data_IF_334601816483
#
_entry.id   IF_334601816483
#
_cell.length_a   1.000
_cell.length_b   1.000
_cell.length_c   1.000
_cell.angle_alpha   90.00
_cell.angle_beta   90.00
_cell.angle_gamma   90.00
#
_symmetry.space_group_name_H-M   'P 1'
#
loop_
_entity.id
_entity.type
_entity.pdbx_description
1 polymer ?
#
# COMPACT_ATOMS: atom_id res chain seq x y z
N UNK A 1 0.98 2.96 -12.73
CA UNK A 1 2.35 3.74 -12.19
C UNK A 1 2.99 4.24 -13.94
N UNK A 2 2.77 3.58 -15.47
CA UNK A 2 2.93 4.10 -16.16
C UNK A 2 2.10 5.24 -16.70
N UNK A 3 1.03 5.36 -15.80
CA UNK A 3 0.74 6.77 -16.12
C UNK A 3 1.11 8.00 -16.06
N UNK A 4 2.48 7.94 -14.92
CA UNK A 4 3.06 8.77 -15.01
C UNK A 4 4.50 9.21 -15.38
N UNK A 5 4.73 8.40 -16.54
CA UNK A 5 5.93 8.83 -17.54
C UNK A 5 7.13 8.61 -17.01
N UNK A 6 7.25 7.66 -15.82
CA UNK A 6 8.54 7.52 -15.07
C UNK A 6 9.73 7.14 -16.19
N UNK A 7 9.21 6.24 -16.76
CA UNK A 7 9.94 5.66 -18.10
C UNK A 7 10.70 6.43 -18.88
N UNK A 8 10.46 7.95 -18.90
CA UNK A 8 10.99 8.74 -19.49
C UNK A 8 12.47 9.72 -19.09
N UNK A 9 12.41 9.28 -17.43
CA UNK A 9 13.10 10.43 -17.04
C UNK A 9 13.95 9.44 -15.79
N UNK A 10 14.22 8.10 -15.82
CA UNK A 10 14.67 7.22 -15.13
C UNK A 10 15.27 6.07 -15.28
N UNK A 11 16.75 5.95 -15.38
CA UNK A 11 17.48 4.51 -15.52
C UNK A 11 17.30 3.73 -14.41
N UNK A 12 16.61 3.83 -13.53
CA UNK A 12 16.65 2.80 -12.78
C UNK A 12 15.05 2.72 -11.39
N UNK A 13 14.67 1.58 -11.62
CA UNK A 13 13.94 1.32 -10.65
C UNK A 13 14.18 0.45 -9.69
N UNK A 14 13.70 1.06 -8.53
CA UNK A 14 13.90 -0.13 -7.53
C UNK A 14 12.69 -0.70 -6.25
N UNK A 15 12.08 -2.37 -6.90
CA UNK A 15 11.22 -2.73 -5.73
C UNK A 15 11.40 -2.80 -4.75
N UNK A 16 11.40 -1.51 -3.82
CA UNK A 16 11.61 -2.18 -2.36
C UNK A 16 10.14 -2.36 -1.76
N UNK A 17 8.93 -2.23 -1.77
CA UNK A 17 7.57 -2.71 -1.51
C UNK A 17 7.52 -1.67 0.00
N UNK A 18 8.46 -0.52 -0.35
CA UNK A 18 8.07 0.33 0.70
C UNK A 18 6.82 1.03 1.78
N UNK A 19 5.95 0.81 1.07
CA UNK A 19 4.44 1.66 1.51
C UNK A 19 3.30 0.62 0.56
N UNK A 20 2.26 0.19 1.34
CA UNK A 20 1.12 -0.43 0.70
C UNK A 20 -0.18 0.70 0.89
N UNK A 21 -0.32 0.75 -0.02
CA UNK A 21 -1.97 1.97 -0.46
C UNK A 21 -2.40 1.57 0.54
N UNK A 22 -3.49 2.39 1.05
CA UNK A 22 -3.93 2.11 1.93
C UNK A 22 -5.85 3.21 1.38
N UNK A 23 -6.65 2.59 1.46
CA UNK A 23 -7.84 3.36 1.21
C UNK A 23 -8.41 3.59 2.39
N UNK A 24 -9.06 4.49 2.73
CA UNK A 24 -10.05 5.06 4.10
C UNK A 24 -11.43 5.70 3.20
N UNK A 25 -12.21 4.48 3.31
CA UNK A 25 -13.57 4.80 3.01
C UNK A 25 -14.09 5.47 3.97
N UNK A 26 -14.81 7.08 3.89
CA UNK A 26 -15.38 7.65 4.76
C UNK A 26 -17.07 8.32 4.57
N UNK A 27 -18.04 7.87 4.99
CA UNK A 27 -19.13 7.94 4.93
C UNK A 27 -19.95 9.41 5.96
N UNK A 28 -20.68 9.90 5.39
CA UNK A 28 -21.09 11.03 6.38
C UNK A 28 -21.93 10.36 7.41
N UNK A 29 -22.12 10.87 8.33
CA UNK A 29 -22.52 10.34 9.99
C UNK A 29 -24.79 10.29 9.42
N UNK A 30 -24.61 11.17 9.32
CA UNK A 30 -26.25 11.24 8.72
C UNK A 30 -26.53 10.33 7.69
N UNK A 31 -26.03 10.00 7.07
CA UNK A 31 -26.02 9.26 5.82
C UNK A 31 -25.72 8.12 6.26
N UNK A 32 -24.99 7.61 6.79
CA UNK A 32 -24.85 6.28 7.76
C UNK A 32 -26.19 6.16 8.34
N UNK A 33 -26.25 6.37 9.53
CA UNK A 33 -27.59 6.38 10.18
C UNK A 33 -28.61 6.70 9.42
N UNK A 34 -28.89 7.07 8.45
CA UNK A 34 -30.22 7.00 7.48
C UNK A 34 -30.09 5.47 7.01
N UNK A 35 -28.95 4.56 6.94
CA UNK A 35 -29.37 3.51 6.51
C UNK A 35 -29.65 2.38 7.36
N UNK A 36 -30.45 0.80 6.19
CA UNK A 36 -31.21 0.14 7.26
C UNK A 36 -29.64 -0.74 7.45
N UNK A 37 -29.82 -1.91 8.81
CA UNK A 37 -29.13 -2.86 9.03
C UNK A 37 -28.09 -3.58 7.86
N UNK A 38 -29.52 -3.77 7.18
CA UNK A 38 -29.26 -5.07 5.97
C UNK A 38 -27.88 -3.77 5.09
N UNK A 39 -28.15 -2.71 4.96
CA UNK A 39 -27.38 -1.64 4.04
C UNK A 39 -26.02 -1.45 4.41
N UNK A 40 -25.98 -0.86 5.83
CA UNK A 40 -25.03 -1.19 6.40
C UNK A 40 -23.91 -2.23 6.46
N UNK A 41 -24.79 -3.21 6.52
CA UNK A 41 -23.79 -4.56 5.99
C UNK A 41 -23.03 -5.07 5.03
N UNK A 42 -24.00 -4.73 3.73
CA UNK A 42 -24.00 -4.53 2.97
C UNK A 42 -22.33 -3.88 2.00
N UNK A 43 -22.54 -2.63 3.03
CA UNK A 43 -21.71 -1.51 2.21
C UNK A 43 -20.81 -1.92 3.07
N UNK A 44 -20.30 -2.37 4.08
CA UNK A 44 -19.20 -3.18 4.84
C UNK A 44 -18.35 -4.29 4.26
N UNK A 45 -19.36 -5.22 3.40
CA UNK A 45 -18.73 -6.18 3.04
C UNK A 45 -18.11 -5.70 1.68
N UNK A 46 -19.06 -5.03 1.03
CA UNK A 46 -18.38 -4.58 -0.71
C UNK A 46 -17.31 -3.48 -0.19
N UNK A 47 -16.82 -2.54 0.72
CA UNK A 47 -15.69 -1.88 1.15
C UNK A 47 -14.17 -2.85 1.50
N UNK A 48 -14.96 -4.14 2.09
CA UNK A 48 -14.04 -5.18 2.99
C UNK A 48 -13.39 -6.02 1.83
N UNK A 49 -14.38 -6.46 0.67
CA UNK A 49 -14.18 -7.23 -0.60
C UNK A 49 -13.25 -6.61 -1.69
N UNK A 50 -14.02 -5.63 -1.84
CA UNK A 50 -12.81 -4.08 -2.59
C UNK A 50 -11.26 -4.26 -2.08
N UNK A 51 -11.07 -3.87 -1.01
CA UNK A 51 -9.72 -4.37 -0.57
C UNK A 51 -8.62 -5.36 -0.81
N UNK A 52 -9.19 -6.65 -0.95
CA UNK A 52 -8.66 -7.74 -1.20
C UNK A 52 -8.52 -7.64 -3.27
N UNK A 53 -9.48 -7.48 -3.82
CA UNK A 53 -9.41 -7.01 -5.03
C UNK A 53 -8.36 -6.07 -5.73
N UNK A 54 -8.43 -4.92 -4.86
CA UNK A 54 -7.77 -3.83 -5.38
C UNK A 54 -6.21 -4.30 -5.21
N UNK A 55 -5.91 -5.15 -4.20
CA UNK A 55 -4.31 -6.06 -3.63
C UNK A 55 -3.96 -6.54 -4.90
N UNK A 56 -4.76 -7.07 -5.35
CA UNK A 56 -4.11 -8.31 -6.04
C UNK A 56 -4.30 -7.32 -7.97
N UNK A 57 -5.15 -6.88 -7.92
CA UNK A 57 -5.17 -5.50 -9.09
C UNK A 57 -4.12 -5.10 -9.27
N UNK A 58 -3.71 -4.51 -7.92
CA UNK A 58 -2.42 -3.74 -7.88
C UNK A 58 -1.15 -4.46 -8.25
N UNK A 59 -1.13 -5.39 -7.92
CA UNK A 59 0.10 -6.80 -7.90
C UNK A 59 0.34 -6.83 -9.36
N UNK A 60 -0.81 -7.40 -9.90
CA UNK A 60 -1.05 -7.49 -11.35
C UNK A 60 -0.51 -6.87 -12.42
N UNK A 61 -1.35 -5.34 -12.02
CA UNK A 61 -0.74 -4.27 -12.72
C UNK A 61 0.80 -3.80 -12.78
N UNK A 62 1.35 -4.18 -11.76
CA UNK A 62 2.55 -3.84 -11.23
C UNK A 62 3.58 -4.90 -12.19
N UNK A 63 3.00 -5.46 -12.11
CA UNK A 63 3.98 -7.23 -12.55
C UNK A 63 3.99 -6.80 -14.71
N UNK A 64 2.71 -6.54 -15.06
CA UNK A 64 2.51 -6.16 -16.57
C UNK A 64 3.09 -5.07 -16.60
N UNK A 65 3.32 -4.14 -15.85
CA UNK A 65 4.00 -2.70 -15.93
C UNK A 65 5.50 -2.75 -16.18
N UNK A 66 6.47 -4.00 -15.33
CA UNK A 66 7.84 -4.06 -15.37
C UNK A 66 8.12 -5.40 -16.49
N UNK A 67 6.95 -5.82 -17.22
CA UNK A 67 7.09 -6.49 -18.38
C UNK A 67 6.94 -5.68 -19.35
N UNK A 68 6.29 -5.03 -19.38
CA UNK A 68 6.14 -3.37 -20.64
C UNK A 68 7.79 -2.76 -20.84
N UNK A 69 7.92 -2.39 -19.54
CA UNK A 69 9.41 -1.89 -19.52
C UNK A 69 10.72 -2.57 -19.79
N UNK A 70 10.51 -3.61 -19.91
CA UNK A 70 11.40 -4.74 -19.89
C UNK A 70 11.07 -4.62 -21.29
N UNK A 71 10.61 -5.09 -22.21
CA UNK A 71 9.99 -5.11 -23.52
C UNK A 71 10.19 -3.44 -24.79
N UNK A 72 10.32 -2.93 -23.90
CA UNK A 72 9.97 -1.55 -24.28
C UNK A 72 11.29 -0.46 -24.48
N UNK A 73 12.55 -1.13 -23.82
CA UNK A 73 14.01 -0.49 -23.41
C UNK A 73 13.34 0.96 -22.22
N UNK A 74 12.66 0.88 -21.52
CA UNK A 74 12.46 1.35 -20.39
C UNK A 74 13.09 1.13 -19.15
N UNK A 75 13.32 1.85 -18.07
CA UNK A 75 14.18 1.89 -16.52
C UNK A 75 14.53 0.17 -16.39
N UNK A 76 16.08 -0.29 -15.66
CA UNK A 76 16.56 -1.22 -15.31
C UNK A 76 15.55 -1.67 -13.95
N UNK A 77 14.97 -2.43 -13.72
CA UNK A 77 14.18 -3.05 -12.61
C UNK A 77 15.00 -3.65 -11.51
N UNK A 78 15.50 -3.43 -10.82
CA UNK A 78 15.99 -4.17 -9.72
C UNK A 78 15.40 -4.58 -8.44
N UNK A 79 14.65 -5.76 -8.21
CA UNK A 79 13.39 -6.69 -7.87
C UNK A 79 14.09 -6.93 -6.09
N UNK A 80 15.74 -7.30 -6.60
CA UNK A 80 15.81 -8.04 -5.60
C UNK A 80 16.85 -7.24 -4.30
N UNK A 81 16.10 -6.45 -4.73
CA UNK A 81 16.78 -5.03 -3.25
C UNK A 81 16.89 -5.98 -1.82
N UNK A 82 17.56 -5.52 -1.22
CA UNK A 82 17.68 -5.64 0.55
C UNK A 82 16.73 -4.80 1.12
N UNK A 83 15.13 -5.64 0.83
CA UNK A 83 13.93 -4.97 2.03
C UNK A 83 13.90 -4.88 3.04
N UNK A 84 14.90 -6.04 3.58
CA UNK A 84 15.13 -5.61 5.28
C UNK A 84 16.12 -4.43 5.65
N UNK A 85 16.75 -4.12 5.10
CA UNK A 85 17.59 -3.12 5.62
C UNK A 85 16.79 -1.75 4.83
N UNK A 86 16.00 -1.44 4.36
CA UNK A 86 15.20 -0.41 4.09
C UNK A 86 14.31 -0.31 5.51
N UNK A 87 13.58 -1.69 6.02
CA UNK A 87 12.87 -1.44 6.57
C UNK A 87 13.29 -1.01 8.04
N UNK A 88 14.23 -1.88 8.35
CA UNK A 88 15.23 -1.27 9.82
C UNK A 88 15.55 -0.37 9.75
N UNK A 89 15.99 0.51 8.56
CA UNK A 89 16.45 1.82 8.77
C UNK A 89 15.17 2.41 8.55
N UNK A 90 14.25 2.06 8.08
CA UNK A 90 12.69 2.97 8.74
C UNK A 90 12.24 3.13 9.49
N UNK A 91 12.31 1.63 10.67
CA UNK A 91 12.30 1.68 11.51
C UNK A 91 12.85 1.88 12.62
N UNK A 92 13.73 2.33 12.15
CA UNK A 92 14.78 2.91 13.49
C UNK A 92 14.55 4.33 13.68
N UNK A 93 14.39 5.27 12.16
CA UNK A 93 14.05 6.47 12.01
C UNK A 93 12.90 7.00 13.18
N UNK A 94 11.69 6.27 12.70
CA UNK A 94 10.42 6.11 13.19
C UNK A 94 10.54 5.82 14.74
N UNK A 95 11.03 5.07 15.06
CA UNK A 95 10.93 4.88 16.92
C UNK A 95 12.25 5.76 17.13
N UNK A 96 12.88 6.41 16.61
CA UNK A 96 13.88 7.69 17.54
C UNK A 96 12.82 9.35 16.85
N UNK A 97 12.02 9.13 16.54
CA UNK A 97 11.66 10.91 15.98
C UNK A 97 10.17 10.53 16.21
N UNK A 98 9.19 9.41 16.81
CA UNK A 98 7.83 9.33 17.34
C UNK A 98 7.89 9.53 18.46
N UNK A 99 6.97 10.08 19.18
CA UNK A 99 6.47 10.49 20.63
C UNK A 99 5.44 10.17 21.29
N UNK A 100 4.62 9.56 22.15
CA UNK A 100 3.79 9.88 22.91
C UNK A 100 2.59 8.96 22.28
N UNK A 101 1.58 9.08 21.85
CA UNK A 101 0.14 8.40 21.19
C UNK A 101 0.80 8.01 19.88
N UNK A 102 1.85 8.64 18.97
CA UNK A 102 1.93 8.33 17.93
C UNK A 102 3.14 7.28 18.13
N UNK A 103 4.07 7.28 18.93
CA UNK A 103 4.98 5.66 19.30
C UNK A 103 4.28 4.85 20.21
N UNK A 104 3.39 4.66 20.93
CA UNK A 104 2.25 3.91 20.83
C UNK A 104 1.50 3.04 19.87
N UNK A 105 0.94 4.13 19.04
CA UNK A 105 0.33 3.21 18.12
C UNK A 105 0.95 3.03 16.83
N UNK A 106 2.35 3.08 17.03
CA UNK A 106 3.23 2.56 16.07
C UNK A 106 3.77 1.27 16.01
N UNK A 107 3.83 1.44 17.40
CA UNK A 107 4.45 -0.45 18.34
C UNK A 107 3.47 -0.93 18.08
N UNK A 108 1.76 -0.70 18.42
CA UNK A 108 0.88 -1.66 18.28
C UNK A 108 0.61 -1.72 16.55
N UNK A 109 1.07 -1.39 15.72
CA UNK A 109 0.74 -1.51 14.64
C UNK A 109 1.91 -2.19 13.86
N UNK A 110 2.83 -2.63 14.85
CA UNK A 110 3.89 -3.40 14.34
C UNK A 110 3.92 -4.51 14.81
N UNK A 111 3.78 -4.93 16.24
CA UNK A 111 2.89 -6.00 16.82
C UNK A 111 1.89 -6.48 16.48
N UNK A 112 0.76 -5.98 16.06
CA UNK A 112 -0.10 -6.45 15.21
C UNK A 112 0.44 -6.88 13.64
N UNK A 113 0.81 -7.98 13.86
CA UNK A 113 0.62 -8.34 12.49
C UNK A 113 -0.38 -9.58 12.09
N UNK A 114 -1.54 -9.33 11.20
CA UNK A 114 -2.48 -10.17 11.14
C UNK A 114 -1.84 -10.74 9.81
N UNK A 115 -1.46 -12.23 9.96
CA UNK A 115 -0.98 -12.95 8.94
C UNK A 115 0.26 -13.49 8.65
N UNK A 116 1.17 -13.87 10.06
CA UNK A 116 2.23 -15.19 10.27
C UNK A 116 1.44 -16.53 9.53
#
# INVERSE_FOLDING_TARGET
VSANSYDEVQDYVSLNRHSVGSQLVVVNSDTWEGLSADQQDALETAVRETREEDRACIEEETESIVEEWASNGGPEVVEDVDVEAFRSRARDYLLNNLEGRQLELYQDIVEFQPGS
#
